data_IF_864030508209
#
_entry.id   IF_864030508209
#
_cell.length_a   1.000
_cell.length_b   1.000
_cell.length_c   1.000
_cell.angle_alpha   90.00
_cell.angle_beta   90.00
_cell.angle_gamma   90.00
#
_symmetry.space_group_name_H-M   'P 1'
#
loop_
_entity.id
_entity.type
_entity.pdbx_description
1 polymer ?
#
# COMPACT_ATOMS: atom_id res chain seq x y z
N UNK A 1 -11.30 -53.75 33.77
CA UNK A 1 -10.95 -52.20 33.88
C UNK A 1 -11.01 -51.50 32.94
N UNK A 2 -11.30 -50.41 32.38
CA UNK A 2 -10.65 -50.07 30.99
C UNK A 2 -10.87 -48.55 31.14
N UNK A 3 -9.50 -48.05 31.11
CA UNK A 3 -8.44 -47.08 31.07
C UNK A 3 -7.82 -46.56 29.85
N UNK A 4 -8.02 -45.81 28.37
CA UNK A 4 -7.39 -45.88 27.33
C UNK A 4 -8.01 -44.66 27.07
N UNK A 5 -9.29 -43.58 27.12
CA UNK A 5 -10.25 -42.61 26.72
C UNK A 5 -9.29 -40.78 26.86
N UNK A 6 -8.33 -41.35 27.06
CA UNK A 6 -7.98 -39.40 27.29
C UNK A 6 -6.90 -38.88 25.78
N UNK A 7 -6.20 -39.63 25.53
CA UNK A 7 -5.43 -39.13 24.23
C UNK A 7 -6.02 -38.50 22.92
N UNK A 8 -7.46 -39.50 22.66
CA UNK A 8 -7.99 -38.85 21.48
C UNK A 8 -8.49 -37.32 21.48
N UNK A 9 -9.58 -37.14 22.46
CA UNK A 9 -9.87 -35.93 22.36
C UNK A 9 -9.04 -34.58 21.97
N UNK A 10 -7.41 -34.86 22.65
CA UNK A 10 -6.94 -33.40 22.31
C UNK A 10 -6.80 -32.88 20.68
N UNK A 11 -6.08 -34.27 19.85
CA UNK A 11 -5.91 -34.25 18.61
C UNK A 11 -7.34 -33.65 17.86
N UNK A 12 -8.80 -34.16 18.46
CA UNK A 12 -9.74 -34.26 17.22
C UNK A 12 -10.14 -32.34 17.61
N UNK A 13 -9.78 -31.83 18.87
CA UNK A 13 -10.15 -30.47 19.04
C UNK A 13 -8.99 -29.36 17.99
N UNK A 14 -8.14 -30.00 17.56
CA UNK A 14 -7.28 -29.28 17.29
C UNK A 14 -7.64 -29.11 15.76
N UNK A 15 -7.56 -30.73 14.76
CA UNK A 15 -8.16 -30.30 14.08
C UNK A 15 -9.58 -30.07 13.43
N UNK A 16 -10.42 -29.84 14.04
CA UNK A 16 -11.44 -28.71 14.27
C UNK A 16 -11.63 -27.24 14.17
N UNK A 17 -10.59 -26.81 15.10
CA UNK A 17 -9.91 -25.61 14.71
C UNK A 17 -9.42 -24.96 13.48
N UNK A 18 -8.37 -26.24 12.67
CA UNK A 18 -7.87 -25.66 11.38
C UNK A 18 -8.51 -26.00 10.55
N UNK A 19 -9.83 -27.05 10.54
CA UNK A 19 -10.77 -27.03 9.61
C UNK A 19 -11.76 -25.53 9.43
N UNK A 20 -11.99 -25.06 10.31
CA UNK A 20 -12.60 -23.63 10.53
C UNK A 20 -12.13 -23.07 10.12
N UNK A 21 -10.47 -22.65 10.11
CA UNK A 21 -9.80 -21.58 9.32
C UNK A 21 -9.84 -21.84 7.95
N UNK A 22 -9.60 -23.17 7.55
CA UNK A 22 -9.98 -23.36 6.22
C UNK A 22 -10.79 -23.14 5.57
N UNK A 23 -12.35 -23.24 6.27
CA UNK A 23 -13.65 -22.34 5.64
C UNK A 23 -13.68 -21.36 5.69
N UNK A 24 -12.99 -20.69 6.58
CA UNK A 24 -12.98 -19.19 6.83
C UNK A 24 -11.95 -18.50 5.70
N UNK A 25 -11.44 -18.78 5.29
CA UNK A 25 -10.23 -19.18 3.98
C UNK A 25 -11.09 -18.83 2.95
N UNK A 26 -11.87 -20.42 2.63
CA UNK A 26 -11.99 -20.54 1.15
C UNK A 26 -13.05 -19.68 1.22
N UNK A 27 -14.19 -19.39 2.31
CA UNK A 27 -15.49 -18.21 2.33
C UNK A 27 -14.91 -16.84 2.09
N UNK A 28 -13.85 -16.42 2.48
CA UNK A 28 -13.93 -15.07 2.95
C UNK A 28 -12.69 -14.79 2.79
N UNK A 29 -11.49 -15.27 2.58
CA UNK A 29 -10.50 -14.77 1.57
C UNK A 29 -10.64 -14.33 0.41
N UNK A 30 -10.21 -12.91 0.07
CA UNK A 30 -10.01 -12.43 -1.34
C UNK A 30 -9.31 -13.93 -2.94
N UNK A 31 -9.95 -14.00 -3.36
CA UNK A 31 -9.33 -14.47 -4.86
C UNK A 31 -8.78 -13.87 -5.79
N UNK A 32 -6.69 -13.46 -5.50
CA UNK A 32 -6.25 -12.94 -6.41
C UNK A 32 -5.96 -13.68 -7.54
N UNK A 33 -6.35 -12.38 -8.59
CA UNK A 33 -5.79 -13.21 -9.98
C UNK A 33 -4.59 -13.12 -10.04
N UNK A 34 -3.94 -14.13 -10.03
CA UNK A 34 -2.48 -13.64 -9.99
C UNK A 34 -1.58 -13.80 -11.05
N UNK A 35 -2.19 -13.71 -12.13
CA UNK A 35 -2.11 -13.53 -13.42
C UNK A 35 -1.87 -11.80 -13.99
N UNK A 36 -2.30 -11.24 -13.03
CA UNK A 36 -2.33 -9.69 -13.28
C UNK A 36 -1.31 -9.13 -12.46
N UNK A 37 -0.75 -9.81 -11.53
CA UNK A 37 0.89 -9.61 -10.65
C UNK A 37 2.17 -10.25 -10.89
N UNK A 38 1.99 -11.61 -11.73
CA UNK A 38 3.66 -11.89 -12.36
C UNK A 38 4.37 -10.90 -12.92
N UNK A 39 3.79 -10.45 -14.13
CA UNK A 39 4.67 -10.30 -15.11
C UNK A 39 4.71 -8.69 -15.14
N UNK A 40 5.46 -8.29 -15.44
CA UNK A 40 5.67 -6.55 -15.34
C UNK A 40 4.85 -5.56 -16.65
N UNK A 41 4.47 -6.41 -17.67
CA UNK A 41 3.90 -5.59 -18.95
C UNK A 41 2.56 -6.49 -19.13
N UNK A 42 1.40 -6.29 -17.39
CA UNK A 42 0.63 -6.58 -17.81
C UNK A 42 -0.08 -5.14 -18.10
N UNK A 43 -1.31 -4.96 -18.90
CA UNK A 43 -2.22 -4.03 -18.85
C UNK A 43 -3.41 -3.92 -17.83
N UNK A 44 -3.29 -2.55 -17.04
CA UNK A 44 -4.47 -2.64 -16.14
C UNK A 44 -4.78 -1.78 -16.87
N UNK A 45 -6.20 -1.12 -16.48
CA UNK A 45 -7.49 -0.16 -16.08
C UNK A 45 -6.40 0.97 -15.49
N UNK A 46 -7.16 2.46 -16.54
CA UNK A 46 -6.47 3.26 -16.03
C UNK A 46 -7.78 3.70 -14.77
N UNK A 47 -7.02 4.55 -14.02
CA UNK A 47 -8.10 5.10 -13.08
C UNK A 47 -9.04 6.12 -14.41
N UNK A 48 -10.46 6.00 -13.47
CA UNK A 48 -11.65 7.06 -14.02
C UNK A 48 -12.23 7.03 -15.81
N UNK A 49 -12.00 5.56 -16.32
CA UNK A 49 -12.28 5.20 -17.20
C UNK A 49 -13.25 4.98 -17.13
N UNK A 50 -14.08 5.25 -18.11
CA UNK A 50 -15.68 4.68 -18.64
C UNK A 50 -15.68 3.49 -19.23
N UNK A 51 -16.47 2.23 -18.42
CA UNK A 51 -16.73 1.28 -19.05
C UNK A 51 -17.58 0.94 -19.88
N UNK A 52 -17.67 0.46 -21.10
CA UNK A 52 -18.87 0.71 -21.51
C UNK A 52 -20.22 0.09 -22.14
N UNK A 53 -20.19 -1.39 -21.07
CA UNK A 53 -21.29 -1.75 -20.94
C UNK A 53 -21.98 -1.96 -19.65
N UNK A 54 -21.57 -0.79 -19.25
CA UNK A 54 -22.04 -0.90 -17.85
C UNK A 54 -22.47 0.84 -17.22
N UNK A 55 -21.73 1.50 -18.08
CA UNK A 55 -21.91 3.12 -18.10
C UNK A 55 -21.39 3.74 -17.02
N UNK A 56 -20.50 2.59 -15.77
CA UNK A 56 -19.50 2.87 -14.85
C UNK A 56 -18.43 3.90 -15.13
N UNK A 57 -17.75 4.51 -13.91
CA UNK A 57 -17.00 5.37 -13.82
C UNK A 57 -15.57 4.46 -12.88
N UNK A 58 -14.43 4.17 -13.26
CA UNK A 58 -13.95 3.22 -12.80
C UNK A 58 -12.90 4.56 -11.78
N UNK A 59 -13.59 4.81 -10.75
CA UNK A 59 -13.37 5.84 -9.37
C UNK A 59 -12.07 4.99 -8.38
N UNK A 60 -11.66 6.25 -7.77
CA UNK A 60 -10.66 5.94 -6.70
C UNK A 60 -11.53 5.43 -5.53
N UNK A 61 -11.11 4.51 -4.32
CA UNK A 61 -12.63 4.00 -3.23
C UNK A 61 -11.27 4.84 -1.96
N UNK A 62 -12.20 5.36 -1.49
CA UNK A 62 -11.98 5.59 -0.21
C UNK A 62 -11.97 4.78 0.43
N UNK A 63 -10.72 4.30 1.53
CA UNK A 63 -10.47 3.34 2.36
C UNK A 63 -11.64 3.46 3.74
N UNK A 64 -11.40 5.14 4.14
CA UNK A 64 -12.38 5.71 5.29
C UNK A 64 -13.45 5.17 5.08
N UNK A 65 -14.20 5.16 3.99
CA UNK A 65 -15.95 4.83 3.95
C UNK A 65 -16.10 3.93 3.24
N UNK A 66 -15.47 3.12 3.38
CA UNK A 66 -15.34 1.73 2.28
C UNK A 66 -16.48 0.58 3.00
N UNK A 67 -17.03 0.29 3.97
CA UNK A 67 -17.96 0.66 4.41
C UNK A 67 -19.43 0.60 3.64
N UNK A 68 -19.04 1.40 3.16
CA UNK A 68 -20.49 2.21 2.90
C UNK A 68 -20.12 2.54 1.35
N UNK A 69 -19.17 1.47 0.72
CA UNK A 69 -19.17 2.10 -1.11
C UNK A 69 -20.30 1.02 -1.51
N UNK A 70 -20.80 1.55 -2.42
CA UNK A 70 -22.12 0.95 -2.52
C UNK A 70 -21.89 0.55 -4.72
N UNK A 71 -21.41 -0.44 -4.80
CA UNK A 71 -20.82 -0.38 -6.60
C UNK A 71 -22.25 -0.46 -7.78
N UNK A 72 -23.05 -0.26 -7.20
CA UNK A 72 -24.51 -0.71 -8.16
C UNK A 72 -25.15 0.77 -8.09
N UNK A 73 -25.06 1.87 -7.02
CA UNK A 73 -25.24 3.39 -7.35
C UNK A 73 -24.85 4.14 -7.53
N UNK A 74 -23.04 4.11 -8.29
CA UNK A 74 -22.29 5.18 -8.77
C UNK A 74 -22.44 5.15 -10.09
N UNK A 75 -23.54 6.06 -10.26
CA UNK A 75 -23.86 6.09 -11.93
C UNK A 75 -23.65 7.89 -11.77
N UNK A 76 -22.76 7.93 -12.70
CA UNK A 76 -21.55 9.30 -12.92
C UNK A 76 -22.85 10.49 -13.67
N UNK A 77 -24.42 9.98 -14.48
CA UNK A 77 -25.52 10.83 -14.48
C UNK A 77 -25.85 11.68 -13.25
N UNK A 78 -26.17 10.90 -12.14
CA UNK A 78 -26.21 11.55 -11.34
C UNK A 78 -25.35 11.90 -10.00
N UNK A 79 -24.58 11.91 -9.69
CA UNK A 79 -23.22 12.03 -8.76
C UNK A 79 -21.99 12.83 -9.27
N UNK A 80 -21.24 14.08 -8.47
CA UNK A 80 -20.71 14.33 -8.93
C UNK A 80 -19.19 13.73 -8.30
N UNK A 81 -17.91 13.83 -9.68
CA UNK A 81 -16.99 12.92 -9.66
C UNK A 81 -15.90 13.97 -8.14
N UNK A 82 -16.39 15.05 -8.19
CA UNK A 82 -15.55 15.50 -7.26
C UNK A 82 -15.03 14.86 -6.08
N UNK A 83 -15.51 14.18 -5.21
CA UNK A 83 -15.18 13.71 -3.49
C UNK A 83 -13.82 12.66 -4.49
N UNK A 84 -14.24 12.33 -5.60
CA UNK A 84 -13.56 11.16 -6.18
C UNK A 84 -12.01 11.63 -6.66
N UNK A 85 -12.12 12.64 -7.27
CA UNK A 85 -10.73 13.25 -7.54
C UNK A 85 -10.13 13.53 -6.48
N UNK A 86 -11.01 14.67 -5.43
CA UNK A 86 -10.38 15.15 -4.19
C UNK A 86 -9.17 13.89 -3.45
N UNK A 87 -10.02 12.10 -3.26
CA UNK A 87 -9.66 11.26 -2.61
C UNK A 87 -7.78 11.07 -3.65
N UNK A 88 -8.32 11.13 -4.92
CA UNK A 88 -6.93 10.64 -5.86
C UNK A 88 -6.06 11.63 -5.38
N UNK A 89 -6.04 12.97 -5.87
CA UNK A 89 -5.24 14.17 -5.42
C UNK A 89 -4.38 13.95 -3.94
N UNK A 90 -5.15 13.45 -2.79
CA UNK A 90 -4.45 12.85 -1.97
C UNK A 90 -3.60 12.23 -1.89
N UNK A 91 -4.16 11.10 -2.46
CA UNK A 91 -3.34 9.69 -2.68
C UNK A 91 -1.90 10.36 -3.84
N UNK A 92 -2.01 10.78 -4.98
CA UNK A 92 -0.88 11.73 -5.73
C UNK A 92 0.11 12.39 -4.60
N UNK A 93 -0.76 13.44 -4.30
CA UNK A 93 0.30 14.46 -2.87
C UNK A 93 1.02 13.52 -1.94
N UNK A 94 0.59 12.09 -1.56
CA UNK A 94 0.92 11.66 -0.95
C UNK A 94 2.34 10.62 -1.39
N UNK A 95 2.35 10.29 -2.80
CA UNK A 95 3.72 10.01 -3.51
C UNK A 95 4.56 10.73 -3.73
N UNK A 96 4.11 11.92 -3.66
CA UNK A 96 5.28 13.45 -3.74
C UNK A 96 6.21 13.71 -2.45
N UNK A 97 5.17 13.41 -1.38
CA UNK A 97 6.16 13.63 -0.21
C UNK A 97 7.35 12.55 -0.08
N UNK A 98 6.08 11.17 -0.09
CA UNK A 98 7.42 9.88 -0.05
C UNK A 98 8.60 9.72 -0.75
N UNK A 99 8.59 10.86 -2.45
CA UNK A 99 9.36 10.41 -2.99
C UNK A 99 10.82 11.82 -2.12
N UNK A 100 9.83 12.29 -1.85
CA UNK A 100 10.90 13.49 -1.28
C UNK A 100 11.39 13.35 -0.44
N UNK A 101 11.47 12.94 0.62
CA UNK A 101 11.90 12.41 1.70
C UNK A 101 12.84 10.86 1.68
N UNK A 102 12.80 10.46 0.74
CA UNK A 102 14.01 8.93 0.21
C UNK A 102 15.15 9.67 -0.79
N UNK A 103 14.68 11.17 -1.51
CA UNK A 103 15.93 11.78 -1.71
C UNK A 103 15.85 12.82 -0.27
N UNK A 104 15.61 13.10 -0.09
CA UNK A 104 16.38 13.61 1.15
C UNK A 104 17.14 12.90 2.13
N UNK A 105 16.54 11.66 2.55
CA UNK A 105 17.20 10.74 3.31
C UNK A 105 18.35 9.97 2.42
N UNK A 106 18.61 9.88 1.48
CA UNK A 106 19.84 9.47 0.44
C UNK A 106 20.67 10.74 0.74
N UNK A 107 20.47 12.14 0.54
CA UNK A 107 21.51 12.98 0.39
C UNK A 107 21.85 13.71 1.75
N UNK A 108 20.87 13.20 2.95
CA UNK A 108 21.39 12.84 4.30
C UNK A 108 22.52 12.33 4.47
N UNK A 109 22.39 10.82 3.90
CA UNK A 109 23.31 10.26 3.80
C UNK A 109 24.59 10.13 3.27
N UNK A 110 24.07 10.31 2.25
CA UNK A 110 25.64 11.06 1.21
C UNK A 110 26.36 12.23 1.64
N UNK A 111 26.13 13.25 2.65
CA UNK A 111 26.56 13.86 3.51
C UNK A 111 27.59 13.56 4.76
N UNK A 112 26.42 12.34 5.25
CA UNK A 112 26.86 11.92 6.68
C UNK A 112 28.11 10.93 5.92
N UNK A 113 28.03 10.29 5.09
CA UNK A 113 29.23 9.44 4.28
C UNK A 113 30.38 10.55 3.48
N UNK A 114 29.93 11.66 3.34
CA UNK A 114 30.92 12.40 2.92
C UNK A 114 31.81 12.93 4.36
N UNK A 115 30.74 13.19 5.39
CA UNK A 115 31.67 13.43 6.71
C UNK A 115 32.17 12.49 6.92
N UNK A 116 32.19 11.05 7.26
CA UNK A 116 33.36 9.87 7.58
C UNK A 116 34.12 9.59 6.31
N UNK A 117 34.07 10.45 5.29
CA UNK A 117 35.00 10.24 4.00
C UNK A 117 36.31 11.11 4.80
N UNK A 118 35.63 12.31 5.23
CA UNK A 118 36.40 13.63 5.61
C UNK A 118 36.89 13.38 6.90
N UNK A 119 36.25 12.16 7.41
CA UNK A 119 37.04 12.36 8.88
C UNK A 119 38.53 11.59 8.78
N UNK A 120 38.92 10.97 8.04
CA UNK A 120 39.94 9.93 7.23
C UNK A 120 41.19 11.32 7.04
N UNK A 121 40.91 12.38 5.89
CA UNK A 121 41.54 13.20 5.28
C UNK A 121 40.95 14.59 5.88
N UNK A 122 41.85 15.13 6.74
CA UNK A 122 42.34 16.60 7.19
C UNK A 122 41.21 17.70 6.46
N UNK A 123 40.67 18.65 7.54
CA UNK A 123 39.92 20.07 7.63
C UNK A 123 38.90 20.47 7.57
N UNK A 124 38.15 20.92 8.68
CA UNK A 124 36.79 21.00 9.07
C UNK A 124 37.27 22.36 8.18
N UNK A 125 36.11 22.58 6.56
CA UNK A 125 35.75 23.97 6.30
C UNK A 125 34.35 24.05 7.18
N UNK A 126 34.26 24.88 8.64
CA UNK A 126 32.93 25.48 8.66
C UNK A 126 32.00 25.62 7.64
N UNK A 127 30.61 25.20 7.91
CA UNK A 127 29.44 25.53 6.85
C UNK A 127 28.89 26.82 6.64
N UNK A 128 29.77 27.49 7.92
CA UNK A 128 29.08 29.20 7.96
C UNK A 128 29.32 29.92 6.39
N UNK A 129 31.16 29.69 6.33
CA UNK A 129 31.91 30.08 5.33
C UNK A 129 31.14 30.37 3.75
N UNK A 130 30.66 29.10 3.30
CA UNK A 130 29.86 28.75 2.12
C UNK A 130 28.45 29.40 1.84
N UNK A 131 27.95 29.65 3.00
CA UNK A 131 26.41 30.08 2.70
C UNK A 131 26.63 31.49 2.72
N UNK A 132 27.52 32.13 3.35
CA UNK A 132 27.55 33.94 2.89
C UNK A 132 28.11 34.55 1.58
N UNK A 133 28.15 33.90 0.71
CA UNK A 133 28.60 34.56 -0.70
C UNK A 133 29.81 35.43 -0.52
N UNK A 134 30.55 35.31 0.25
CA UNK A 134 31.70 36.10 0.43
C UNK A 134 32.68 35.51 -0.12
N UNK A 135 33.38 35.50 -1.44
CA UNK A 135 34.65 35.26 -2.48
C UNK A 135 35.01 36.87 -2.86
#
# INVERSE_FOLDING_TARGET
>A
MINSATSTTKYRKAAYVTLIDEIMFEYCYPRLDANVTKGMNHLLKSPFTFHPKTGHISIPINLNSLRYFDPCKEDYNQTSLKPFVDVFARFVQGLQTSKQDEVLAKSGQLFLLLFDVVHHDLFILDLNTMLSGEI
#
